data_IF_675333771326
#
_entry.id   IF_675333771326
#
_cell.length_a   1.000
_cell.length_b   1.000
_cell.length_c   1.000
_cell.angle_alpha   90.00
_cell.angle_beta   90.00
_cell.angle_gamma   90.00
#
_symmetry.space_group_name_H-M   'P 1'
#
loop_
_entity.id
_entity.type
_entity.pdbx_description
1 polymer ?
#
# COMPACT_ATOMS: atom_id res chain seq x y z
N UNK A 1 8.17 0.20 18.01
CA UNK A 1 8.02 2.05 17.99
C UNK A 1 7.63 1.82 16.34
N UNK A 2 6.80 3.13 16.48
CA UNK A 2 6.36 3.29 15.00
C UNK A 2 7.81 3.56 13.85
N UNK A 3 8.26 3.17 12.90
CA UNK A 3 9.19 3.52 11.82
C UNK A 3 8.93 4.42 10.75
N UNK A 4 9.43 5.31 10.92
CA UNK A 4 9.04 6.96 10.08
C UNK A 4 10.06 6.94 9.15
N UNK A 5 10.30 7.17 7.68
CA UNK A 5 11.08 7.78 6.73
C UNK A 5 11.35 9.12 6.95
N UNK A 6 12.47 8.93 6.22
CA UNK A 6 13.23 10.64 5.93
C UNK A 6 12.19 11.60 5.84
N UNK A 7 11.20 11.31 4.74
CA UNK A 7 10.41 11.39 4.58
C UNK A 7 8.69 11.96 4.96
N UNK A 8 8.98 11.39 6.00
CA UNK A 8 7.85 11.73 7.18
C UNK A 8 6.31 10.40 6.65
N UNK A 9 6.73 9.65 6.01
CA UNK A 9 5.90 8.57 5.99
C UNK A 9 6.61 7.32 7.06
N UNK A 10 4.53 7.09 7.42
CA UNK A 10 4.51 6.38 8.47
C UNK A 10 4.80 4.67 8.22
N UNK A 11 5.35 3.49 8.84
CA UNK A 11 5.30 2.08 8.88
C UNK A 11 4.80 1.75 9.66
N UNK A 12 4.08 0.15 9.65
CA UNK A 12 3.89 -0.50 10.93
C UNK A 12 4.40 -1.80 10.67
N UNK A 13 4.65 -2.47 11.73
CA UNK A 13 5.73 -3.63 12.29
C UNK A 13 4.56 -4.97 12.57
N UNK A 14 5.03 -6.10 11.52
CA UNK A 14 4.22 -7.19 11.86
C UNK A 14 5.27 -8.37 12.02
N UNK A 15 4.98 -9.18 13.09
CA UNK A 15 6.17 -10.49 13.58
C UNK A 15 5.33 -11.47 12.74
N UNK A 16 5.82 -11.94 11.32
CA UNK A 16 5.41 -13.53 11.03
C UNK A 16 6.22 -14.68 11.18
N UNK A 17 6.18 -15.02 11.71
CA UNK A 17 7.26 -16.49 12.07
C UNK A 17 8.68 -15.68 12.65
N UNK A 18 9.59 -16.17 11.71
CA UNK A 18 10.93 -15.46 12.06
C UNK A 18 11.49 -14.18 11.33
N UNK A 19 10.42 -13.51 10.60
CA UNK A 19 10.86 -12.64 10.08
C UNK A 19 9.53 -11.41 10.87
N UNK A 20 10.00 -9.83 9.96
CA UNK A 20 9.84 -8.81 10.30
C UNK A 20 9.12 -8.12 9.05
N UNK A 21 7.62 -8.04 9.15
CA UNK A 21 7.28 -7.42 7.43
C UNK A 21 6.59 -5.59 8.44
N UNK A 22 7.32 -5.11 7.50
CA UNK A 22 7.11 -3.51 7.23
C UNK A 22 6.22 -3.19 6.44
N UNK A 23 5.02 -2.90 6.87
CA UNK A 23 3.76 -2.37 6.18
C UNK A 23 3.57 -0.68 5.73
N UNK A 24 3.36 -0.21 4.86
CA UNK A 24 3.21 1.23 5.18
C UNK A 24 1.52 1.70 5.52
N UNK A 25 1.51 2.48 6.28
CA UNK A 25 0.24 3.29 6.80
C UNK A 25 -0.21 3.70 6.64
N UNK A 26 -0.74 3.32 4.76
CA UNK A 26 -1.76 3.50 4.21
C UNK A 26 -1.98 2.63 3.00
N UNK A 27 -3.47 2.69 2.60
CA UNK A 27 -3.88 1.78 1.49
C UNK A 27 -3.41 2.01 0.10
N UNK A 28 -2.77 0.79 -0.63
CA UNK A 28 -2.73 1.14 -2.28
C UNK A 28 -4.20 0.78 -2.84
N UNK A 29 -4.66 1.64 -3.72
CA UNK A 29 -6.17 1.34 -4.09
C UNK A 29 -6.33 1.82 -6.08
N UNK A 30 -6.36 1.01 -6.22
CA UNK A 30 -6.13 1.53 -8.08
C UNK A 30 -7.53 0.66 -8.34
N UNK A 31 -8.62 0.70 -7.55
CA UNK A 31 -9.89 0.30 -8.17
C UNK A 31 -10.88 1.79 -9.43
N UNK A 32 -9.95 2.71 -9.37
CA UNK A 32 -10.41 3.68 -10.18
C UNK A 32 -10.24 3.58 -11.90
N UNK A 33 -8.46 2.51 -11.56
CA UNK A 33 -7.93 2.37 -12.63
C UNK A 33 -8.45 0.89 -13.19
N UNK A 34 -9.40 0.32 -12.79
CA UNK A 34 -9.35 -1.25 -13.21
C UNK A 34 -9.92 -1.39 -14.43
N UNK A 35 -10.65 -0.46 -15.30
CA UNK A 35 -11.20 -0.72 -16.61
C UNK A 35 -9.68 0.03 -17.76
N UNK A 36 -9.02 0.59 -17.37
CA UNK A 36 -7.80 0.62 -18.04
C UNK A 36 -6.18 -0.89 -17.71
N UNK A 37 -6.44 -0.95 -16.83
CA UNK A 37 -5.71 -2.34 -16.48
C UNK A 37 -6.04 -3.28 -17.19
N UNK A 38 -7.82 -3.61 -17.45
CA UNK A 38 -7.96 -4.22 -17.78
C UNK A 38 -8.42 -4.23 -19.46
N UNK A 39 -8.01 -2.93 -20.28
CA UNK A 39 -7.80 -3.32 -20.89
C UNK A 39 -6.08 -3.12 -21.76
N UNK A 40 -5.51 -3.35 -20.85
CA UNK A 40 -3.79 -3.38 -21.23
C UNK A 40 -3.51 -4.70 -20.73
N UNK A 41 -4.73 -5.96 -20.82
CA UNK A 41 -4.30 -7.38 -20.88
C UNK A 41 -4.45 -7.87 -19.23
N UNK A 42 -4.45 -7.09 -18.17
CA UNK A 42 -4.58 -7.52 -16.71
C UNK A 42 -6.15 -8.26 -16.40
N UNK A 43 -6.42 -9.62 -15.85
CA UNK A 43 -8.05 -9.95 -15.82
C UNK A 43 -8.65 -10.05 -14.55
N UNK A 44 -6.76 -11.03 -14.00
CA UNK A 44 -7.37 -10.70 -12.26
C UNK A 44 -7.11 -9.79 -11.37
N UNK A 45 -8.07 -9.17 -10.47
CA UNK A 45 -7.97 -7.81 -9.88
C UNK A 45 -8.51 -8.65 -8.08
N UNK A 46 -7.52 -8.54 -7.40
CA UNK A 46 -7.58 -9.04 -5.98
C UNK A 46 -7.34 -7.76 -5.25
N UNK A 47 -8.29 -8.12 -4.44
CA UNK A 47 -8.31 -7.24 -2.39
C UNK A 47 -7.16 -7.89 -1.68
N UNK A 48 -6.03 -7.40 -0.98
CA UNK A 48 -5.40 -8.06 -0.49
C UNK A 48 -5.43 -7.61 0.72
N UNK A 49 -6.00 -7.66 2.10
CA UNK A 49 -6.18 -7.00 3.35
C UNK A 49 -5.26 -7.19 4.52
N UNK A 50 -4.17 -7.23 5.01
CA UNK A 50 -3.47 -7.37 6.07
C UNK A 50 -4.20 -6.83 7.27
N UNK A 51 -4.99 -7.55 8.38
CA UNK A 51 -5.24 -7.43 9.64
C UNK A 51 -4.57 -6.29 10.18
N UNK A 52 -5.01 -5.15 10.75
CA UNK A 52 -4.41 -3.91 11.38
C UNK A 52 -4.07 -4.45 12.44
N UNK A 53 -3.27 -3.80 13.57
CA UNK A 53 -3.00 -4.08 14.58
C UNK A 53 -3.98 -2.89 15.13
N UNK A 54 -4.59 -2.96 16.93
CA UNK A 54 -5.68 -2.10 17.15
C UNK A 54 -4.64 -0.81 17.46
N UNK A 55 -3.45 -0.28 17.38
CA UNK A 55 -2.59 1.00 17.60
C UNK A 55 -2.66 1.48 16.43
N UNK A 56 -2.66 1.06 15.08
CA UNK A 56 -2.31 1.68 13.46
C UNK A 56 -3.55 2.41 13.66
N UNK A 57 -3.59 3.55 12.88
CA UNK A 57 -4.61 4.44 12.25
C UNK A 57 -3.84 4.47 10.66
N UNK A 58 -4.61 4.02 10.02
CA UNK A 58 -4.25 4.07 8.60
C UNK A 58 -4.69 5.75 7.86
N UNK A 59 -3.12 6.36 7.11
CA UNK A 59 -3.52 7.56 6.37
C UNK A 59 -4.14 7.51 4.98
N UNK A 60 -4.56 8.06 4.72
CA UNK A 60 -4.75 8.35 3.00
C UNK A 60 -3.62 9.17 2.58
N UNK A 61 -2.91 8.38 1.22
CA UNK A 61 -2.06 8.72 0.47
C UNK A 61 -2.90 9.78 -0.29
N UNK A 62 -1.42 10.99 0.13
CA UNK A 62 -2.01 12.05 -1.21
C UNK A 62 -1.19 11.02 -2.43
N UNK A 63 -2.22 11.25 -3.72
CA UNK A 63 -1.63 10.56 -4.87
C UNK A 63 -1.61 9.06 -5.16
N UNK A 64 -1.69 8.52 -6.39
CA UNK A 64 -1.49 7.43 -6.45
C UNK A 64 -0.22 6.94 -6.84
N UNK A 65 0.02 5.41 -5.98
CA UNK A 65 1.60 5.28 -6.10
C UNK A 65 2.23 4.80 -7.19
N UNK A 66 2.86 5.85 -7.86
CA UNK A 66 3.36 5.78 -9.04
C UNK A 66 2.93 6.12 -10.61
N UNK A 67 1.44 6.10 -10.47
CA UNK A 67 0.75 5.76 -11.29
C UNK A 67 0.88 7.02 -12.47
N UNK A 68 0.34 8.55 -11.61
CA UNK A 68 0.90 9.38 -12.56
C UNK A 68 2.54 9.69 -13.00
N UNK A 69 3.60 8.80 -12.61
CA UNK A 69 4.53 9.44 -13.13
C UNK A 69 5.26 8.62 -13.92
N UNK A 70 6.03 9.14 -14.94
CA UNK A 70 7.08 8.85 -16.34
C UNK A 70 7.85 7.31 -15.76
N UNK A 71 7.71 6.85 -16.41
CA UNK A 71 9.10 5.49 -16.48
C UNK A 71 10.27 6.52 -17.10
N UNK A 72 11.27 7.02 -16.75
CA UNK A 72 12.28 7.84 -16.79
C UNK A 72 13.28 6.45 -17.19
#
# INVERSE_FOLDING_TARGET
APFSSPKHEDAYIVKHDGNYWVYPNWRLNLSNHKDELARAGYRLFVYLTEPLPDQIVLKDRPGLWNWGHQLV
#
